data_IF_744094702189
#
_entry.id   IF_744094702189
#
_cell.length_a   1.000
_cell.length_b   1.000
_cell.length_c   1.000
_cell.angle_alpha   90.00
_cell.angle_beta   90.00
_cell.angle_gamma   90.00
#
_symmetry.space_group_name_H-M   'P 1'
#
loop_
_entity.id
_entity.type
_entity.pdbx_description
1 polymer ?
#
# COMPACT_ATOMS: atom_id res chain seq x y z
N UNK A 1 -24.46 -12.31 -10.27
CA UNK A 1 -24.21 -11.29 -9.71
C UNK A 1 -22.33 -11.73 -9.20
N UNK A 2 -21.71 -10.92 -9.46
CA UNK A 2 -20.31 -10.97 -8.44
C UNK A 2 -20.05 -10.30 -7.13
N UNK A 3 -19.74 -10.54 -6.52
CA UNK A 3 -19.15 -10.06 -5.12
C UNK A 3 -17.94 -9.43 -5.21
N UNK A 4 -17.46 -8.28 -4.85
CA UNK A 4 -16.09 -8.39 -4.20
C UNK A 4 -16.20 -7.37 -2.95
N UNK A 5 -14.82 -7.59 -2.35
CA UNK A 5 -14.17 -7.12 -0.97
C UNK A 5 -13.10 -6.16 -1.78
N UNK A 6 -13.31 -4.70 -1.69
CA UNK A 6 -12.54 -3.90 -0.89
C UNK A 6 -11.69 -3.55 0.50
N UNK A 7 -9.89 -3.66 0.38
CA UNK A 7 -9.52 -3.00 1.33
C UNK A 7 -8.44 -1.98 1.30
N UNK A 8 -8.33 -1.85 2.41
CA UNK A 8 -6.91 -0.50 2.20
C UNK A 8 -5.98 -1.28 2.91
N UNK A 9 -5.17 -1.11 2.16
CA UNK A 9 -3.32 -1.28 2.64
C UNK A 9 -2.66 -0.17 2.78
N UNK A 10 -1.43 -0.39 4.41
CA UNK A 10 -0.65 1.16 4.33
C UNK A 10 0.57 0.49 3.52
N UNK A 11 1.35 0.39 2.87
CA UNK A 11 2.96 0.24 2.92
C UNK A 11 3.81 1.82 3.43
N UNK A 12 4.91 1.10 3.50
CA UNK A 12 5.70 2.05 3.57
C UNK A 12 7.41 2.03 3.06
N UNK A 13 8.20 2.89 2.58
CA UNK A 13 9.24 2.81 1.93
C UNK A 13 10.11 3.96 2.34
N UNK A 14 11.41 3.32 2.30
CA UNK A 14 12.27 4.56 2.46
C UNK A 14 12.96 5.23 1.39
N UNK A 15 12.38 4.80 0.59
CA UNK A 15 12.95 5.07 -0.75
C UNK A 15 12.25 5.54 -1.94
N UNK A 16 10.60 5.11 -2.24
CA UNK A 16 9.50 5.28 -3.38
C UNK A 16 8.23 4.96 -2.44
N UNK A 17 7.53 5.88 -3.26
CA UNK A 17 5.76 5.69 -2.92
C UNK A 17 5.76 4.15 -3.55
N UNK A 18 5.81 3.89 -4.83
CA UNK A 18 6.41 2.81 -5.61
C UNK A 18 6.98 1.65 -5.48
N UNK A 19 7.73 1.87 -4.43
CA UNK A 19 8.09 0.18 -3.78
C UNK A 19 7.13 0.40 -2.43
N UNK A 20 6.26 1.45 -1.69
CA UNK A 20 5.94 1.08 -0.62
C UNK A 20 4.35 0.23 -1.05
N UNK A 21 3.80 1.14 -2.35
CA UNK A 21 2.29 0.68 -2.55
C UNK A 21 2.95 -1.97 -3.24
N UNK A 22 3.43 -1.57 -4.04
CA UNK A 22 4.35 -2.94 -4.22
C UNK A 22 4.06 -3.89 -3.13
N UNK A 23 5.43 -3.49 -2.33
CA UNK A 23 5.42 -4.34 -0.97
C UNK A 23 3.90 -4.70 -0.27
N UNK A 24 3.32 -3.50 0.04
CA UNK A 24 1.85 -3.38 0.42
C UNK A 24 0.98 -5.03 -0.23
N UNK A 25 1.16 -4.98 -1.59
CA UNK A 25 0.70 -5.51 -2.66
C UNK A 25 1.53 -6.63 -2.13
N UNK A 26 2.39 -7.21 -2.61
CA UNK A 26 3.19 -8.70 -2.06
C UNK A 26 2.61 -9.03 -0.97
N UNK A 27 2.69 -8.34 -0.16
CA UNK A 27 2.15 -8.95 1.76
C UNK A 27 1.40 -9.26 1.73
N UNK A 28 0.17 -8.63 1.40
CA UNK A 28 -1.19 -9.18 1.30
C UNK A 28 -1.67 -10.24 0.03
N UNK A 29 -1.05 -10.51 -1.30
CA UNK A 29 -0.80 -11.73 -1.64
C UNK A 29 -0.33 -12.77 -1.41
N UNK A 30 0.39 -12.76 -0.30
CA UNK A 30 0.54 -13.92 0.49
C UNK A 30 -0.85 -15.12 1.62
N UNK A 31 -1.36 -14.03 1.55
CA UNK A 31 -2.73 -14.58 2.68
C UNK A 31 -4.09 -14.31 1.35
N UNK A 32 -4.37 -13.39 0.79
CA UNK A 32 -5.47 -12.75 0.04
C UNK A 32 -4.81 -13.79 -1.27
N UNK A 33 -6.41 -14.31 -1.62
CA UNK A 33 -6.84 -15.05 -3.37
C UNK A 33 -7.25 -14.05 -4.24
N UNK A 34 -7.49 -14.08 -5.65
CA UNK A 34 -7.86 -13.14 -6.14
C UNK A 34 -7.73 -11.14 -6.17
N UNK A 35 -6.57 -11.48 -6.11
CA UNK A 35 -6.27 -10.05 -5.77
C UNK A 35 -6.16 -9.68 -7.60
N UNK A 36 -6.32 -8.44 -7.88
CA UNK A 36 -6.49 -8.45 -9.12
C UNK A 36 -6.23 -6.79 -9.88
N UNK A 37 -6.84 -5.87 -9.22
CA UNK A 37 -6.26 -4.42 -8.98
C UNK A 37 -6.14 -3.80 -7.78
N UNK A 38 -5.46 -2.99 -7.11
CA UNK A 38 -4.62 -2.30 -6.42
C UNK A 38 -4.43 -0.96 -6.85
N UNK A 39 -5.65 0.19 -6.46
CA UNK A 39 -5.04 1.81 -6.85
C UNK A 39 -4.98 3.04 -5.63
N UNK A 40 -4.07 3.21 -5.63
CA UNK A 40 -3.42 5.08 -4.63
C UNK A 40 -4.73 5.40 -4.08
N UNK A 41 -4.96 5.32 -2.98
CA UNK A 41 -6.24 6.27 -2.64
C UNK A 41 -5.87 7.38 -2.23
N UNK A 42 -4.37 7.28 -0.96
CA UNK A 42 -3.98 8.21 -0.33
C UNK A 42 -2.21 8.18 -0.48
N UNK A 43 -1.63 9.21 -0.63
CA UNK A 43 -0.20 9.47 -0.06
C UNK A 43 0.04 10.53 1.31
N UNK A 44 0.98 10.03 1.91
CA UNK A 44 1.27 10.85 2.87
C UNK A 44 2.93 10.90 2.94
N UNK A 45 3.63 11.07 4.17
CA UNK A 45 4.71 11.18 4.62
C UNK A 45 5.00 10.97 5.68
N UNK A 46 5.87 10.65 6.68
CA UNK A 46 6.06 10.49 7.99
C UNK A 46 7.39 11.69 8.69
N UNK A 47 7.06 12.72 9.26
CA UNK A 47 8.08 13.48 9.71
C UNK A 47 8.02 12.91 11.68
N UNK A 48 9.58 13.56 11.40
CA UNK A 48 10.51 13.53 12.22
C UNK A 48 11.41 15.01 12.47
N UNK A 49 11.16 15.56 13.61
CA UNK A 49 11.55 17.12 13.95
C UNK A 49 11.43 18.17 12.57
N UNK A 50 10.33 18.20 12.26
CA UNK A 50 10.38 18.62 10.85
C UNK A 50 10.80 18.33 9.63
N UNK A 51 11.66 16.93 9.91
CA UNK A 51 12.17 15.88 8.25
C UNK A 51 11.03 15.04 7.91
N UNK A 52 10.84 15.30 6.65
CA UNK A 52 11.01 13.85 5.84
C UNK A 52 11.71 12.54 5.99
N UNK A 53 10.87 11.33 6.88
CA UNK A 53 11.78 10.20 7.03
C UNK A 53 11.35 8.96 6.30
N UNK A 54 10.47 8.92 6.00
CA UNK A 54 9.49 8.05 4.80
C UNK A 54 7.89 8.57 4.18
#
# INVERSE_FOLDING_TARGET
MSVYKIIELVGTSEHSWEEAAKSAVERAAQSLRGLRMAEIVKLDMRLEEGKVVE
#
